data_IF_019534510630
#
_entry.id   IF_019534510630
#
_cell.length_a   1.000
_cell.length_b   1.000
_cell.length_c   1.000
_cell.angle_alpha   90.00
_cell.angle_beta   90.00
_cell.angle_gamma   90.00
#
_symmetry.space_group_name_H-M   'P 1'
#
loop_
_entity.id
_entity.type
_entity.pdbx_description
1 polymer ?
#
# COMPACT_ATOMS: atom_id res chain seq x y z
N UNK A 1 9.64 31.79 47.08
CA UNK A 1 10.74 32.77 46.62
C UNK A 1 11.86 31.87 45.93
N UNK A 2 11.96 32.01 44.89
CA UNK A 2 13.13 31.45 43.94
C UNK A 2 12.76 31.68 42.41
N UNK A 3 13.48 32.25 41.91
CA UNK A 3 13.82 32.88 40.39
C UNK A 3 14.27 31.93 39.62
N UNK A 4 13.81 31.28 38.54
CA UNK A 4 14.82 30.68 37.52
C UNK A 4 14.72 31.21 36.24
N UNK A 5 15.89 31.42 36.23
CA UNK A 5 16.25 32.53 34.76
C UNK A 5 15.98 31.81 33.71
N UNK A 6 15.72 32.37 32.57
CA UNK A 6 16.01 32.12 31.50
C UNK A 6 17.00 32.54 30.50
N UNK A 7 17.72 31.02 29.58
CA UNK A 7 18.62 31.00 28.78
C UNK A 7 18.00 31.14 27.54
N UNK A 8 18.57 32.01 27.13
CA UNK A 8 17.99 32.24 25.55
C UNK A 8 19.35 31.26 24.55
N UNK A 9 18.66 30.74 23.48
CA UNK A 9 20.09 30.06 22.78
C UNK A 9 19.38 31.16 21.56
N UNK A 10 20.51 31.42 21.35
CA UNK A 10 20.65 32.31 19.83
C UNK A 10 21.31 31.26 18.71
N UNK A 11 20.13 31.65 17.71
CA UNK A 11 20.07 30.65 16.68
C UNK A 11 21.18 31.74 15.01
N UNK A 12 22.40 31.23 15.24
CA UNK A 12 23.46 31.82 13.93
C UNK A 12 22.81 31.17 12.59
N UNK A 13 22.19 32.56 11.60
CA UNK A 13 21.96 32.14 10.83
C UNK A 13 23.35 31.86 9.97
N UNK A 14 23.89 31.35 8.94
CA UNK A 14 24.78 31.02 8.18
C UNK A 14 24.31 31.18 6.98
N UNK A 15 24.38 32.19 6.17
CA UNK A 15 23.84 32.91 4.35
C UNK A 15 25.61 31.76 3.88
N UNK A 16 24.95 30.98 2.92
CA UNK A 16 25.80 30.58 2.23
C UNK A 16 25.86 31.29 0.69
N UNK A 17 26.72 31.61 0.39
CA UNK A 17 26.76 32.87 -1.32
C UNK A 17 26.72 31.77 -2.20
N UNK A 18 26.27 32.18 -3.01
CA UNK A 18 26.25 31.66 -4.83
C UNK A 18 27.37 32.07 -5.63
N UNK A 19 28.03 31.45 -5.59
CA UNK A 19 29.14 31.95 -7.06
C UNK A 19 28.64 30.71 -8.23
N UNK A 20 28.32 31.79 -9.01
CA UNK A 20 27.82 31.43 -10.50
C UNK A 20 29.42 31.58 -11.02
N UNK A 21 29.74 30.51 -11.73
CA UNK A 21 30.27 30.46 -13.62
C UNK A 21 29.97 29.87 -14.51
N UNK A 22 29.47 30.71 -14.97
CA UNK A 22 29.16 30.85 -16.75
C UNK A 22 29.74 29.83 -17.61
N UNK A 23 29.79 28.71 -17.94
CA UNK A 23 30.19 27.77 -18.96
C UNK A 23 29.36 27.18 -19.90
N UNK A 24 29.12 27.96 -21.35
CA UNK A 24 28.42 27.88 -22.58
C UNK A 24 28.78 26.09 -22.64
N UNK A 25 27.11 25.55 -23.29
CA UNK A 25 27.88 24.49 -23.85
C UNK A 25 26.08 24.19 -24.86
N UNK A 26 26.65 24.09 -26.10
CA UNK A 26 26.10 23.83 -27.10
C UNK A 26 24.89 22.35 -26.76
N UNK A 27 23.89 22.63 -27.66
CA UNK A 27 22.89 21.68 -28.09
C UNK A 27 23.38 20.26 -28.60
N UNK A 28 23.56 18.93 -27.95
CA UNK A 28 23.85 18.31 -28.74
C UNK A 28 22.76 17.17 -29.42
N UNK A 29 22.49 16.95 -30.03
CA UNK A 29 21.20 16.36 -31.30
C UNK A 29 21.01 14.85 -30.48
N UNK A 30 19.31 14.93 -30.34
CA UNK A 30 18.54 13.56 -29.83
C UNK A 30 19.18 12.99 -31.02
N UNK A 31 19.11 11.67 -30.87
CA UNK A 31 19.14 10.42 -31.30
C UNK A 31 17.85 9.69 -31.15
N UNK A 32 16.29 9.75 -32.08
CA UNK A 32 15.33 9.16 -31.96
C UNK A 32 15.76 7.62 -31.89
N UNK A 33 15.39 7.02 -30.86
CA UNK A 33 15.15 5.13 -30.77
C UNK A 33 14.02 5.12 -30.48
N UNK A 34 13.10 4.65 -31.78
CA UNK A 34 12.20 3.86 -31.77
C UNK A 34 12.08 2.93 -31.72
N UNK A 35 11.51 2.27 -30.23
CA UNK A 35 11.10 0.89 -30.03
C UNK A 35 10.17 0.72 -29.18
N UNK A 36 9.14 0.42 -30.89
CA UNK A 36 8.14 -0.12 -29.90
C UNK A 36 7.97 -1.67 -29.47
N UNK A 37 7.69 -1.50 -28.25
CA UNK A 37 7.55 -2.49 -27.19
C UNK A 37 6.15 -2.91 -27.29
N UNK A 38 5.89 -4.43 -28.10
CA UNK A 38 4.83 -5.31 -28.17
C UNK A 38 4.50 -5.54 -26.40
N UNK A 39 2.95 -5.45 -26.39
CA UNK A 39 2.50 -5.83 -25.41
C UNK A 39 2.41 -7.21 -25.05
N UNK A 40 2.90 -8.13 -24.12
CA UNK A 40 3.39 -9.72 -23.37
C UNK A 40 1.84 -10.03 -23.77
N UNK A 41 1.85 -11.47 -24.50
CA UNK A 41 0.88 -12.24 -24.75
C UNK A 41 0.42 -13.04 -23.53
N UNK A 42 -1.22 -13.62 -23.85
CA UNK A 42 -1.89 -13.74 -22.94
C UNK A 42 -1.57 -15.39 -22.62
N UNK A 43 -1.17 -15.96 -21.17
CA UNK A 43 -1.10 -16.91 -20.96
C UNK A 43 -2.24 -18.17 -21.36
N UNK A 44 -2.05 -19.59 -21.65
CA UNK A 44 -3.33 -20.50 -22.49
C UNK A 44 -4.25 -20.74 -21.40
N UNK A 45 -5.30 -20.77 -21.60
CA UNK A 45 -6.19 -21.43 -20.60
C UNK A 45 -6.36 -22.73 -20.71
N UNK A 46 -5.68 -23.47 -19.40
CA UNK A 46 -6.55 -24.70 -19.44
C UNK A 46 -7.18 -24.84 -18.96
N UNK A 47 -8.09 -25.85 -19.80
CA UNK A 47 -9.53 -26.36 -19.68
C UNK A 47 -9.81 -27.70 -18.49
N UNK A 48 -11.01 -27.23 -18.52
CA UNK A 48 -11.59 -27.93 -17.77
C UNK A 48 -11.88 -29.38 -17.93
N UNK A 49 -12.05 -30.14 -17.40
CA UNK A 49 -12.75 -31.98 -16.88
C UNK A 49 -12.92 -31.85 -15.60
N UNK A 50 -14.29 -32.30 -15.69
CA UNK A 50 -15.15 -32.44 -13.96
C UNK A 50 -15.11 -33.98 -13.80
N UNK A 51 -15.12 -34.81 -12.71
CA UNK A 51 -16.09 -35.30 -12.46
C UNK A 51 -15.90 -35.69 -10.68
N UNK A 52 -17.11 -35.53 -10.32
CA UNK A 52 -18.11 -35.93 -9.11
C UNK A 52 -17.02 -36.99 -8.71
N UNK A 53 -17.61 -36.73 -7.00
CA UNK A 53 -18.22 -37.72 -5.72
C UNK A 53 -17.78 -37.89 -4.64
N UNK A 54 -18.63 -37.68 -3.89
CA UNK A 54 -18.71 -38.62 -2.89
C UNK A 54 -18.05 -38.75 -1.25
N UNK A 55 -18.63 -38.11 -0.28
CA UNK A 55 -18.75 -38.42 1.20
C UNK A 55 -17.62 -39.48 1.90
N UNK A 56 -17.17 -38.96 2.63
CA UNK A 56 -17.37 -39.74 4.09
C UNK A 56 -16.95 -38.78 5.66
N UNK A 57 -17.47 -39.16 6.57
CA UNK A 57 -17.62 -38.54 7.32
C UNK A 57 -16.18 -39.08 8.14
N UNK A 58 -15.28 -38.30 8.74
CA UNK A 58 -15.12 -38.34 10.26
C UNK A 58 -14.63 -36.93 11.17
N UNK A 59 -15.04 -36.65 12.42
CA UNK A 59 -14.90 -35.69 13.04
C UNK A 59 -13.37 -35.79 13.99
N UNK A 60 -12.42 -34.88 14.37
CA UNK A 60 -11.38 -34.69 15.28
C UNK A 60 -11.35 -33.07 15.01
N UNK A 61 -12.52 -33.06 15.91
CA UNK A 61 -11.82 -31.53 17.18
C UNK A 61 -10.54 -30.83 16.94
N UNK A 62 -10.46 -30.15 16.88
CA UNK A 62 -9.25 -29.31 17.27
C UNK A 62 -9.38 -27.57 16.94
N UNK A 63 -9.54 -26.86 18.23
CA UNK A 63 -9.50 -25.52 18.48
C UNK A 63 -9.14 -24.61 18.08
N UNK A 64 -8.88 -24.20 16.79
CA UNK A 64 -8.11 -23.31 16.06
C UNK A 64 -9.01 -21.30 16.50
N UNK A 65 -8.70 -21.24 17.06
CA UNK A 65 -8.66 -19.81 17.76
C UNK A 65 -9.05 -18.92 16.70
N UNK A 66 -10.00 -19.11 15.94
CA UNK A 66 -10.02 -17.97 14.55
C UNK A 66 -10.29 -16.16 15.97
N UNK A 67 -9.44 -15.45 15.22
CA UNK A 67 -9.54 -14.10 15.36
C UNK A 67 -10.64 -13.46 14.87
N UNK A 68 -11.65 -13.55 15.34
CA UNK A 68 -12.59 -12.65 14.84
C UNK A 68 -12.91 -10.85 14.66
N UNK A 69 -12.48 -10.54 13.52
CA UNK A 69 -12.24 -9.12 13.75
C UNK A 69 -12.97 -8.73 14.57
N UNK A 70 -13.47 -7.46 15.42
CA UNK A 70 -14.43 -6.88 16.16
C UNK A 70 -15.20 -6.64 15.04
N UNK A 71 -16.48 -7.23 14.97
CA UNK A 71 -17.63 -6.35 14.73
C UNK A 71 -18.28 -5.42 14.74
N UNK A 72 -17.04 -4.19 14.72
CA UNK A 72 -17.37 -2.89 15.40
C UNK A 72 -19.20 -2.40 14.53
N UNK A 73 -20.46 -2.54 15.05
CA UNK A 73 -21.69 -2.16 14.68
C UNK A 73 -21.17 -0.50 14.50
N UNK A 74 -21.58 -0.07 13.57
CA UNK A 74 -21.45 1.40 12.97
C UNK A 74 -22.25 2.19 14.05
N UNK A 75 -21.28 2.86 15.09
CA UNK A 75 -21.98 3.84 15.63
C UNK A 75 -22.83 4.83 15.28
N UNK A 76 -24.47 4.85 15.51
CA UNK A 76 -25.32 5.24 14.91
C UNK A 76 -25.66 6.57 14.94
N UNK A 77 -24.29 7.49 15.74
CA UNK A 77 -23.57 8.41 16.05
C UNK A 77 -23.12 9.20 15.07
N UNK A 78 -22.20 8.87 14.34
CA UNK A 78 -20.92 8.85 13.74
C UNK A 78 -22.03 10.09 12.58
N UNK A 79 -21.11 11.21 12.33
CA UNK A 79 -21.35 12.13 11.98
C UNK A 79 -21.06 11.46 9.94
N UNK A 80 -21.99 11.89 9.07
CA UNK A 80 -21.63 11.44 7.50
C UNK A 80 -20.17 12.12 7.25
N UNK A 81 -19.65 11.53 6.52
CA UNK A 81 -18.26 12.72 6.15
C UNK A 81 -18.50 13.06 4.71
N UNK A 82 -17.68 14.08 5.01
CA UNK A 82 -17.86 15.06 4.21
C UNK A 82 -16.63 14.73 2.80
N UNK A 83 -17.09 15.62 1.81
CA UNK A 83 -16.07 14.86 0.95
C UNK A 83 -14.77 15.81 0.95
N UNK A 84 -14.74 16.51 1.35
CA UNK A 84 -13.11 16.77 2.15
C UNK A 84 -12.64 16.08 2.77
N UNK A 85 -12.86 15.42 3.56
CA UNK A 85 -12.86 14.50 4.95
C UNK A 85 -12.63 13.53 4.04
N UNK A 86 -13.24 12.77 2.82
CA UNK A 86 -13.22 11.41 1.80
C UNK A 86 -11.81 11.83 1.24
N UNK A 87 -11.35 12.94 1.18
CA UNK A 87 -10.55 13.34 0.02
C UNK A 87 -9.00 13.14 1.32
N UNK A 88 -8.99 13.82 2.60
CA UNK A 88 -8.09 13.52 3.30
C UNK A 88 -7.73 11.66 3.83
N UNK A 89 -9.20 11.16 3.41
CA UNK A 89 -8.99 9.60 4.11
C UNK A 89 -8.17 8.98 2.47
N UNK A 90 -8.42 9.27 1.26
CA UNK A 90 -7.90 8.42 0.17
C UNK A 90 -6.11 9.33 -0.30
N UNK A 91 -6.05 10.48 0.34
CA UNK A 91 -4.56 11.13 0.01
C UNK A 91 -4.06 10.30 1.12
N UNK A 92 -4.18 10.18 2.39
CA UNK A 92 -3.50 9.39 3.63
C UNK A 92 -3.07 8.10 3.17
N UNK A 93 -3.89 7.30 2.90
CA UNK A 93 -4.03 5.80 2.33
C UNK A 93 -3.26 5.61 1.11
N UNK A 94 -2.85 6.78 0.10
CA UNK A 94 -2.40 6.87 -1.38
C UNK A 94 -0.65 7.14 -0.96
N UNK A 95 -0.98 8.08 0.31
CA UNK A 95 0.69 8.76 0.93
C UNK A 95 1.54 7.41 1.52
N UNK A 96 0.29 6.93 2.66
CA UNK A 96 1.19 5.46 3.15
C UNK A 96 1.67 4.56 2.46
N UNK A 97 1.47 4.09 1.16
CA UNK A 97 1.49 3.21 0.34
C UNK A 97 2.93 2.97 -0.48
N UNK A 98 2.82 4.76 -0.90
CA UNK A 98 4.07 5.10 -1.80
C UNK A 98 4.67 4.79 -1.02
N UNK A 99 5.32 4.79 0.62
CA UNK A 99 6.30 5.55 0.99
C UNK A 99 6.46 3.62 1.41
N UNK A 100 5.41 3.25 2.17
CA UNK A 100 6.15 1.78 2.28
C UNK A 100 6.27 0.79 0.73
N UNK A 101 6.06 1.22 -0.40
CA UNK A 101 6.48 0.47 -1.67
C UNK A 101 7.79 1.01 -1.73
N UNK A 102 8.02 2.25 -1.46
CA UNK A 102 9.32 2.91 -2.03
C UNK A 102 10.62 1.98 -1.18
N UNK A 103 10.04 1.82 0.08
CA UNK A 103 10.91 1.31 1.08
C UNK A 103 11.56 -0.53 0.69
N UNK A 104 10.27 -0.97 -0.26
CA UNK A 104 10.15 -2.28 -0.48
C UNK A 104 11.03 -2.68 -1.83
N UNK A 105 10.76 -1.47 -2.42
CA UNK A 105 12.03 -0.86 -3.92
C UNK A 105 13.04 -1.14 -3.25
N UNK A 106 13.58 -0.42 -2.23
CA UNK A 106 14.91 -0.30 -1.76
C UNK A 106 15.29 -1.70 -1.23
N UNK A 107 14.69 -2.49 0.02
CA UNK A 107 15.34 -3.26 0.65
C UNK A 107 15.05 -4.61 0.35
N UNK A 108 13.70 -5.34 -0.38
CA UNK A 108 13.80 -6.25 -0.92
C UNK A 108 14.91 -7.21 -1.95
N UNK A 109 15.39 -8.44 -1.97
CA UNK A 109 15.87 -8.48 -2.71
C UNK A 109 15.10 -9.72 -3.90
N UNK A 110 13.80 -9.94 -3.22
CA UNK A 110 12.80 -10.73 -4.18
C UNK A 110 12.05 -9.93 -4.96
N UNK A 111 12.68 -10.46 -6.71
CA UNK A 111 12.11 -9.76 -7.65
C UNK A 111 10.35 -9.66 -7.75
N UNK A 112 9.01 -10.61 -7.44
CA UNK A 112 8.06 -10.45 -6.86
C UNK A 112 7.87 -9.60 -6.55
N UNK A 113 8.29 -9.26 -5.38
CA UNK A 113 7.94 -7.98 -3.93
C UNK A 113 8.72 -6.74 -4.80
N UNK A 114 9.69 -6.50 -5.39
CA UNK A 114 9.97 -5.40 -5.86
C UNK A 114 9.05 -5.22 -7.00
N UNK A 115 8.26 -5.76 -8.16
CA UNK A 115 7.50 -5.71 -9.38
C UNK A 115 6.24 -5.24 -8.39
N UNK A 116 5.85 -5.83 -7.65
CA UNK A 116 4.53 -5.37 -6.80
C UNK A 116 4.86 -4.18 -6.44
N UNK A 117 5.86 -3.60 -5.65
CA UNK A 117 6.09 -2.71 -4.87
C UNK A 117 6.61 -1.25 -6.05
N UNK A 118 7.02 -1.60 -7.28
CA UNK A 118 7.31 -0.80 -8.66
C UNK A 118 5.67 -0.24 -8.72
N UNK A 119 4.88 -1.68 -8.89
CA UNK A 119 3.18 -1.02 -9.33
C UNK A 119 2.73 -0.07 -8.42
N UNK A 120 2.69 -0.51 -7.44
CA UNK A 120 2.22 0.02 -6.09
C UNK A 120 2.54 1.35 -6.14
N UNK A 121 4.01 1.90 -6.21
CA UNK A 121 4.08 3.22 -6.35
C UNK A 121 3.62 3.91 -7.40
N UNK A 122 3.53 3.62 -8.81
CA UNK A 122 2.94 3.91 -10.01
C UNK A 122 1.93 4.43 -9.68
N UNK A 123 0.68 3.48 -9.23
CA UNK A 123 -0.73 3.28 -9.15
C UNK A 123 -1.14 4.24 -8.29
N UNK A 124 -0.52 4.28 -7.18
CA UNK A 124 -0.71 5.25 -6.19
C UNK A 124 -0.32 6.78 -6.34
N UNK A 125 0.78 6.74 -7.06
CA UNK A 125 0.87 8.07 -7.37
C UNK A 125 0.33 8.70 -8.34
N UNK A 126 -0.61 7.49 -9.38
CA UNK A 126 -1.65 8.33 -10.27
C UNK A 126 -2.79 8.10 -9.63
N UNK A 127 -2.97 7.63 -8.62
CA UNK A 127 -4.29 8.04 -7.50
C UNK A 127 -4.59 9.13 -6.98
N UNK A 128 -2.91 9.99 -6.30
CA UNK A 128 -3.05 11.24 -6.39
C UNK A 128 -3.03 12.40 -7.36
N UNK A 129 -2.33 11.74 -8.68
CA UNK A 129 -2.38 13.14 -9.34
C UNK A 129 -3.82 13.21 -9.90
N UNK A 130 -4.29 12.01 -9.77
CA UNK A 130 -6.08 12.11 -10.37
C UNK A 130 -6.69 13.03 -9.10
N UNK A 131 -6.67 12.84 -8.04
CA UNK A 131 -7.39 13.11 -7.14
C UNK A 131 -7.33 14.56 -6.59
N UNK A 132 -6.01 15.10 -7.07
CA UNK A 132 -5.31 16.77 -7.04
C UNK A 132 -5.88 17.32 -7.68
N UNK A 133 -6.77 17.01 -9.21
CA UNK A 133 -7.41 17.07 -9.88
C UNK A 133 -9.06 18.03 -9.46
N UNK A 134 -9.39 17.31 -8.41
CA UNK A 134 -10.61 17.35 -7.93
C UNK A 134 -10.84 18.48 -7.13
N UNK A 135 -9.34 19.28 -7.00
CA UNK A 135 -9.62 20.90 -6.45
C UNK A 135 -10.38 20.77 -4.92
N UNK A 136 -10.10 19.15 -4.35
CA UNK A 136 -10.97 19.10 -2.85
C UNK A 136 -10.06 20.00 -2.12
N UNK A 137 -10.16 20.75 -0.97
CA UNK A 137 -9.70 20.96 0.02
C UNK A 137 -9.85 19.86 1.18
N UNK A 138 -8.85 19.17 1.41
CA UNK A 138 -8.92 17.99 2.01
C UNK A 138 -9.13 18.40 4.07
N UNK A 139 -9.98 17.82 4.41
CA UNK A 139 -9.93 18.13 5.90
C UNK A 139 -9.56 16.85 6.52
N UNK A 140 -8.97 16.66 7.64
CA UNK A 140 -8.95 15.69 8.48
C UNK A 140 -10.21 15.15 9.30
N UNK A 141 -9.99 13.77 9.32
CA UNK A 141 -11.29 13.14 10.29
C UNK A 141 -10.55 12.19 10.72
N UNK A 142 -11.64 11.67 11.98
CA UNK A 142 -10.71 10.31 12.61
C UNK A 142 -10.54 8.86 11.77
N UNK A 143 -10.48 8.89 10.81
CA UNK A 143 -10.08 7.77 9.84
C UNK A 143 -8.71 8.27 9.16
N UNK A 144 -8.69 9.50 8.79
CA UNK A 144 -7.35 9.86 8.19
C UNK A 144 -6.16 10.02 9.17
N UNK A 145 -6.76 10.19 10.14
CA UNK A 145 -5.62 10.52 11.29
C UNK A 145 -5.00 8.96 12.07
N UNK A 146 -6.43 8.00 11.79
CA UNK A 146 -6.43 6.78 12.49
C UNK A 146 -5.05 6.22 11.06
N UNK A 147 -5.45 5.84 9.96
CA UNK A 147 -4.51 5.54 9.01
C UNK A 147 -3.27 6.07 8.57
N UNK A 148 -2.86 7.40 8.86
CA UNK A 148 -1.56 7.61 9.01
C UNK A 148 -0.63 7.47 10.17
N UNK A 149 -1.71 7.40 11.88
CA UNK A 149 -0.97 6.50 12.68
C UNK A 149 -0.52 4.80 11.88
N UNK A 150 -1.28 4.56 11.81
CA UNK A 150 -0.99 3.34 11.44
C UNK A 150 -0.33 2.70 10.43
N UNK A 151 -0.10 3.74 9.01
CA UNK A 151 1.19 3.60 8.20
C UNK A 151 2.14 3.79 9.07
N UNK A 152 1.98 5.23 9.84
CA UNK A 152 3.91 5.24 10.07
C UNK A 152 4.10 4.24 11.24
N UNK A 153 2.72 3.15 11.98
CA UNK A 153 3.60 2.25 12.98
C UNK A 153 4.28 0.99 11.70
N UNK A 154 3.50 0.34 11.35
CA UNK A 154 3.95 -0.34 9.89
C UNK A 154 5.18 0.13 8.94
N UNK A 155 5.37 1.38 8.90
CA UNK A 155 6.78 1.75 8.20
C UNK A 155 7.75 1.58 9.08
N UNK A 156 7.66 1.95 10.33
CA UNK A 156 8.99 1.94 11.49
C UNK A 156 9.09 0.25 11.65
N UNK A 157 7.89 -0.78 11.38
CA UNK A 157 8.13 -2.00 11.85
C UNK A 157 8.75 -2.79 10.48
N UNK A 158 8.50 -2.06 9.31
CA UNK A 158 8.96 -2.90 8.29
C UNK A 158 10.39 -1.91 7.78
N UNK A 159 11.23 -1.05 8.56
CA UNK A 159 12.43 -0.77 8.50
C UNK A 159 13.64 -1.72 9.31
N UNK A 160 12.98 -2.23 10.22
CA UNK A 160 13.44 -2.66 11.24
C UNK A 160 13.85 -4.38 11.11
N UNK A 161 12.74 -5.37 9.73
CA UNK A 161 13.07 -6.31 9.23
C UNK A 161 13.99 -6.50 8.12
N UNK A 162 14.42 -7.56 7.90
CA UNK A 162 15.34 -7.80 6.89
C UNK A 162 15.12 -8.78 6.09
N UNK A 163 15.79 -8.97 5.00
CA UNK A 163 15.76 -10.74 3.78
C UNK A 163 14.03 -10.70 3.91
N UNK A 164 13.80 -11.86 3.87
CA UNK A 164 12.66 -12.70 4.00
C UNK A 164 11.67 -12.04 5.02
N UNK A 165 12.07 -11.87 5.93
CA UNK A 165 11.27 -11.01 7.41
C UNK A 165 10.52 -10.42 6.39
N UNK A 166 11.44 -9.19 5.95
CA UNK A 166 10.74 -7.69 5.35
C UNK A 166 9.69 -8.33 4.30
N UNK A 167 10.07 -9.12 3.57
CA UNK A 167 9.63 -9.51 2.02
C UNK A 167 7.78 -9.90 2.63
N UNK A 168 7.92 -11.03 3.40
CA UNK A 168 7.24 -11.49 4.57
C UNK A 168 6.08 -10.39 4.84
N UNK A 169 6.52 -9.74 5.83
CA UNK A 169 5.60 -8.93 6.70
C UNK A 169 5.49 -7.62 6.05
N UNK A 170 5.89 -6.92 4.67
CA UNK A 170 5.37 -6.17 3.74
C UNK A 170 4.45 -6.96 2.89
N UNK A 171 4.35 -8.34 2.54
CA UNK A 171 3.38 -8.52 1.75
C UNK A 171 2.17 -8.84 2.60
N UNK A 172 2.08 -9.19 3.88
CA UNK A 172 1.16 -9.14 5.27
C UNK A 172 0.59 -7.87 5.01
N UNK A 173 1.16 -6.93 5.55
CA UNK A 173 0.26 -5.45 5.44
C UNK A 173 -0.22 -4.60 4.42
N UNK A 174 0.41 -5.48 3.33
CA UNK A 174 -0.32 -5.20 2.20
C UNK A 174 -1.79 -5.84 1.61
N UNK A 175 -1.95 -7.14 2.26
CA UNK A 175 -3.24 -7.60 1.74
C UNK A 175 -4.53 -6.94 3.05
N UNK A 176 -3.57 -6.66 4.38
CA UNK A 176 -4.57 -5.90 5.22
C UNK A 176 -5.06 -4.72 5.40
N UNK A 177 -3.76 -4.22 4.67
CA UNK A 177 -4.40 -2.64 4.37
C UNK A 177 -5.09 -2.45 3.28
N UNK A 178 -4.98 -3.36 1.84
CA UNK A 178 -5.67 -3.32 1.14
C UNK A 178 -7.58 -4.30 1.37
N UNK A 179 -7.00 -4.81 1.79
CA UNK A 179 -8.92 -5.37 2.72
C UNK A 179 -9.43 -4.00 3.03
N UNK A 180 -8.70 -3.52 4.23
CA UNK A 180 -9.08 -2.45 5.12
C UNK A 180 -9.56 -1.44 4.18
N UNK A 181 -8.87 -0.94 3.41
CA UNK A 181 -9.32 0.44 2.05
C UNK A 181 -10.32 -0.23 1.51
N UNK A 182 -10.55 -1.32 1.01
CA UNK A 182 -11.38 -1.94 0.24
C UNK A 182 -12.83 -1.91 0.76
N UNK A 183 -13.07 -2.31 2.08
CA UNK A 183 -13.67 -2.30 3.24
C UNK A 183 -14.18 -0.74 3.37
N UNK A 184 -13.34 -0.16 3.55
CA UNK A 184 -13.58 1.35 3.34
C UNK A 184 -14.21 2.32 2.72
N UNK A 185 -13.62 1.94 1.27
CA UNK A 185 -14.07 2.73 -0.10
C UNK A 185 -15.59 2.27 0.10
N UNK A 186 -16.08 0.49 0.31
CA UNK A 186 -17.51 0.60 0.55
C UNK A 186 -18.39 0.79 0.99
N UNK A 187 -18.09 1.07 2.53
CA UNK A 187 -19.06 1.52 3.12
C UNK A 187 -18.93 2.84 4.00
N UNK A 188 -18.06 3.08 3.97
CA UNK A 188 -17.74 4.59 4.09
C UNK A 188 -17.56 5.95 3.30
N UNK A 189 -16.69 5.61 1.76
CA UNK A 189 -16.61 6.44 1.18
C UNK A 189 -17.54 6.78 0.13
N UNK A 190 -17.66 5.96 -0.49
CA UNK A 190 -18.79 5.73 -1.89
C UNK A 190 -20.51 6.29 -1.13
N UNK A 191 -20.88 5.50 -0.22
CA UNK A 191 -22.20 6.08 0.19
C UNK A 191 -21.90 7.23 0.97
N UNK A 192 -21.53 8.09 1.09
CA UNK A 192 -21.10 8.98 1.72
C UNK A 192 -20.32 10.83 0.46
N UNK A 193 -20.25 10.06 -0.35
CA UNK A 193 -19.48 11.12 -1.90
C UNK A 193 -20.71 11.83 -2.18
N UNK A 194 -20.71 12.73 -2.09
CA UNK A 194 -21.57 13.98 -3.02
C UNK A 194 -21.63 14.92 -4.27
N UNK A 195 -20.10 14.65 -4.17
CA UNK A 195 -19.39 15.10 -5.37
C UNK A 195 -19.53 14.18 -6.45
N UNK A 196 -19.66 14.42 -7.58
CA UNK A 196 -20.06 13.44 -8.79
C UNK A 196 -18.51 13.04 -9.27
N UNK A 197 -17.69 13.58 -9.01
CA UNK A 197 -16.18 13.68 -9.51
C UNK A 197 -15.66 13.24 -8.60
N UNK A 198 -15.99 12.99 -7.44
CA UNK A 198 -15.18 12.48 -6.21
C UNK A 198 -15.84 11.00 -6.38
N UNK A 199 -16.58 10.71 -6.70
CA UNK A 199 -17.87 9.55 -6.64
C UNK A 199 -16.91 8.84 -7.71
N UNK A 200 -16.90 9.28 -9.32
CA UNK A 200 -16.32 8.53 -9.93
C UNK A 200 -15.22 8.32 -9.79
N UNK A 201 -14.12 9.75 -8.94
CA UNK A 201 -12.53 8.75 -8.59
C UNK A 201 -12.93 7.54 -8.11
N UNK A 202 -13.56 6.91 -6.64
CA UNK A 202 -13.39 6.31 -5.67
C UNK A 202 -14.24 5.33 -6.75
N UNK A 203 -14.93 5.47 -7.41
CA UNK A 203 -15.33 3.91 -8.31
C UNK A 203 -14.31 3.73 -9.21
N UNK A 204 -13.43 4.51 -9.83
CA UNK A 204 -12.04 4.03 -10.79
C UNK A 204 -11.16 3.21 -10.05
N UNK A 205 -10.48 3.70 -8.90
CA UNK A 205 -9.79 3.43 -8.09
C UNK A 205 -9.88 2.49 -7.33
N UNK A 206 -11.45 1.98 -6.88
CA UNK A 206 -11.76 0.88 -6.34
C UNK A 206 -11.27 -0.66 -7.07
N UNK A 207 -11.59 -0.95 -8.50
CA UNK A 207 -10.93 -1.89 -9.02
C UNK A 207 -9.10 -2.27 -8.86
N UNK A 208 -8.82 -1.07 -8.90
CA UNK A 208 -7.38 -0.99 -8.68
C UNK A 208 -6.78 -1.71 -7.19
N UNK A 209 -7.29 -1.37 -6.15
CA UNK A 209 -7.43 -1.74 -5.14
C UNK A 209 -7.61 -3.54 -5.09
N UNK A 210 -8.68 -3.71 -5.30
CA UNK A 210 -9.05 -5.24 -5.33
C UNK A 210 -7.99 -6.26 -6.00
N UNK A 211 -7.59 -5.52 -7.89
CA UNK A 211 -6.43 -6.04 -7.90
C UNK A 211 -5.01 -5.78 -7.21
N UNK A 212 -4.68 -5.41 -6.31
CA UNK A 212 -3.66 -5.01 -5.58
C UNK A 212 -4.00 -5.87 -4.21
N UNK A 213 -5.06 -6.03 -3.60
CA UNK A 213 -4.97 -7.04 -2.90
C UNK A 213 -4.85 -8.68 -3.26
N UNK A 214 -5.68 -8.97 -4.51
CA UNK A 214 -5.77 -10.03 -5.21
C UNK A 214 -3.92 -10.15 -5.50
N UNK A 215 -3.30 -9.63 -5.90
CA UNK A 215 -1.82 -10.12 -6.35
C UNK A 215 -0.97 -10.05 -5.04
N UNK A 216 -1.03 -9.46 -3.68
CA UNK A 216 -0.28 -9.24 -2.22
C UNK A 216 -0.89 -10.54 -1.97
N UNK A 217 -1.90 -11.62 -1.83
CA UNK A 217 -2.70 -12.33 -1.26
C UNK A 217 -1.83 -13.84 -2.50
N UNK A 218 -1.54 -13.62 -3.71
CA UNK A 218 -0.91 -14.49 -4.28
C UNK A 218 0.74 -14.81 -3.89
N UNK A 219 1.53 -13.48 -3.65
CA UNK A 219 2.51 -13.18 -3.32
C UNK A 219 2.46 -14.01 -1.58
N UNK A 220 1.67 -13.84 -1.07
CA UNK A 220 1.96 -14.43 0.43
C UNK A 220 1.85 -15.76 0.44
N UNK A 221 0.90 -16.48 -0.42
CA UNK A 221 0.72 -17.95 -0.57
C UNK A 221 1.50 -18.20 -1.49
N UNK A 222 2.60 -17.94 -2.04
CA UNK A 222 4.24 -18.07 -3.02
C UNK A 222 5.18 -18.23 -1.37
N UNK A 223 4.77 -17.55 -0.44
CA UNK A 223 6.03 -17.53 0.72
C UNK A 223 5.39 -18.43 1.84
N UNK A 224 3.87 -18.83 1.76
CA UNK A 224 3.43 -19.99 2.40
C UNK A 224 4.40 -20.77 2.30
N UNK A 225 4.11 -21.64 0.77
CA UNK A 225 4.33 -22.74 -0.41
C UNK A 225 6.06 -23.17 0.19
N UNK A 226 6.50 -22.02 -0.09
CA UNK A 226 8.16 -22.09 0.25
C UNK A 226 8.60 -22.45 1.28
N UNK A 227 7.97 -21.72 2.40
CA UNK A 227 8.15 -22.09 3.80
C UNK A 227 8.17 -23.78 4.34
N UNK A 228 6.69 -23.94 3.60
CA UNK A 228 6.50 -25.73 3.98
C UNK A 228 7.27 -26.27 3.13
N UNK A 229 7.81 -26.00 1.93
CA UNK A 229 8.89 -26.86 1.17
C UNK A 229 10.06 -27.17 1.98
N UNK A 230 10.54 -26.14 2.63
CA UNK A 230 11.79 -25.75 3.03
C UNK A 230 11.76 -26.55 4.43
N UNK A 231 10.40 -26.61 5.22
CA UNK A 231 10.53 -27.40 6.27
C UNK A 231 10.07 -29.05 6.13
N UNK A 232 9.59 -29.32 4.73
CA UNK A 232 9.55 -30.63 4.44
C UNK A 232 10.95 -31.65 3.89
N UNK A 233 12.00 -30.57 3.74
CA UNK A 233 13.45 -31.34 3.09
C UNK A 233 14.15 -32.03 4.00
N UNK A 234 14.45 -33.16 3.68
CA UNK A 234 15.85 -34.04 4.86
C UNK A 234 16.84 -33.35 4.86
N UNK A 235 16.95 -33.69 6.43
CA UNK A 235 18.36 -33.18 6.68
C UNK A 235 19.62 -33.81 5.35
N UNK A 236 20.16 -32.80 4.84
CA UNK A 236 20.88 -32.93 4.45
C UNK A 236 22.12 -33.52 5.49
N UNK A 237 22.69 -34.61 4.77
CA UNK A 237 24.05 -35.83 5.52
C UNK A 237 25.19 -34.35 4.92
N UNK A 238 25.91 -33.85 6.22
CA UNK A 238 27.11 -33.28 6.09
C UNK A 238 28.08 -34.44 6.17
#
# INVERSE_FOLDING_TARGET
MSRFLRTGAVVALSAFALVNCGGDQKPAETPEATTSAEPPAPLPDAGTTGTTSSANSATADSAGAKAEAPDVAPDPKAEPLTDEQIAAITDAANSAEIAQAKLAQGKSKNAGVKRFAAMMVKHHSEAKQKQAKLKLKASESSISTALESDAASTLNALKSDKGDEFDKAYIAAQVQEHQTVLDTINQKLLPNAKNADLRAYLDEIKPRVEEHLKLAKQLQEDFDAKSKSASNAPPQKS
#
